data_IF_142977199109
#
_entry.id   IF_142977199109
#
_cell.length_a   1.000
_cell.length_b   1.000
_cell.length_c   1.000
_cell.angle_alpha   90.00
_cell.angle_beta   90.00
_cell.angle_gamma   90.00
#
_symmetry.space_group_name_H-M   'P 1'
#
loop_
_entity.id
_entity.type
_entity.pdbx_description
1 polymer ?
#
# COMPACT_ATOMS: atom_id res chain seq x y z
N UNK A 1 -4.79 4.89 -26.77
CA UNK A 1 -4.12 4.25 -24.90
C UNK A 1 -3.62 5.21 -24.20
N UNK A 2 -4.20 5.00 -22.92
CA UNK A 2 -4.72 5.53 -22.04
C UNK A 2 -3.15 5.83 -21.01
N UNK A 3 -2.82 6.87 -20.25
CA UNK A 3 -2.16 6.85 -19.30
C UNK A 3 -2.23 6.50 -18.08
N UNK A 4 -2.27 5.18 -17.15
CA UNK A 4 -2.97 5.04 -16.19
C UNK A 4 -2.02 5.82 -14.94
N UNK A 5 -2.39 7.17 -14.61
CA UNK A 5 -0.95 8.25 -13.54
C UNK A 5 -2.03 7.64 -12.26
N UNK A 6 -3.16 6.76 -12.25
CA UNK A 6 -4.03 7.73 -10.84
C UNK A 6 -2.95 5.89 -9.67
N UNK A 7 -3.00 5.43 -9.92
CA UNK A 7 -1.98 3.99 -9.08
C UNK A 7 -0.31 4.88 -8.68
N UNK A 8 -0.05 5.98 -9.41
CA UNK A 8 1.38 6.47 -9.01
C UNK A 8 2.47 5.97 -9.63
N UNK A 9 2.41 5.45 -11.26
CA UNK A 9 3.63 4.65 -11.50
C UNK A 9 3.22 5.60 -13.14
N UNK A 10 4.78 5.86 -13.13
CA UNK A 10 4.93 7.02 -14.66
C UNK A 10 4.74 6.69 -15.95
N UNK A 11 5.15 4.86 -15.75
CA UNK A 11 5.68 4.44 -17.22
C UNK A 11 4.46 3.15 -17.38
N UNK A 12 3.06 3.34 -16.86
CA UNK A 12 1.96 2.37 -17.27
C UNK A 12 0.68 3.08 -18.42
N UNK A 13 0.72 2.31 -19.47
CA UNK A 13 -0.16 2.48 -20.44
C UNK A 13 -1.67 1.48 -20.86
N UNK A 14 -2.41 1.81 -20.64
CA UNK A 14 -3.16 0.59 -21.38
C UNK A 14 -3.49 1.22 -23.02
N UNK A 15 -3.54 -0.58 -23.66
CA UNK A 15 -3.34 0.06 -25.02
C UNK A 15 -5.21 -0.27 -25.03
N UNK A 16 -5.90 -1.19 -24.18
CA UNK A 16 -7.52 -1.28 -24.07
C UNK A 16 -8.11 -1.90 -23.06
N UNK A 17 -9.13 -2.08 -22.52
CA UNK A 17 -9.63 -2.28 -21.73
C UNK A 17 -10.57 -0.93 -20.55
N UNK A 18 -10.19 0.09 -21.68
CA UNK A 18 -10.72 1.74 -20.77
C UNK A 18 -11.73 2.11 -21.83
N UNK A 19 -12.98 2.08 -20.92
CA UNK A 19 -14.19 3.14 -21.63
C UNK A 19 -13.94 4.87 -20.91
N UNK A 20 -14.22 5.98 -22.13
CA UNK A 20 -14.30 7.09 -21.68
C UNK A 20 -15.94 7.40 -21.71
N UNK A 21 -16.17 8.23 -20.31
CA UNK A 21 -17.48 8.26 -19.90
C UNK A 21 -17.79 9.62 -19.93
N UNK A 22 -19.13 10.45 -20.10
CA UNK A 22 -19.09 11.78 -19.89
C UNK A 22 -19.70 11.88 -18.30
N UNK A 23 -19.48 12.81 -18.05
CA UNK A 23 -20.02 13.23 -16.21
C UNK A 23 -19.97 14.40 -15.94
N UNK A 24 -20.67 15.01 -15.22
CA UNK A 24 -21.07 16.57 -14.64
C UNK A 24 -19.96 17.06 -14.40
N UNK A 25 -18.51 16.54 -14.23
CA UNK A 25 -17.45 17.47 -13.75
C UNK A 25 -16.48 16.79 -15.28
N UNK A 26 -16.77 16.73 -16.18
CA UNK A 26 -15.96 16.57 -17.39
C UNK A 26 -15.96 14.91 -18.10
N UNK A 27 -15.05 14.52 -18.70
CA UNK A 27 -14.49 13.21 -19.06
C UNK A 27 -14.49 12.35 -17.92
N UNK A 28 -14.63 11.45 -17.89
CA UNK A 28 -13.77 10.10 -16.99
C UNK A 28 -13.40 8.90 -17.32
N UNK A 29 -12.35 8.09 -16.98
CA UNK A 29 -11.90 6.92 -17.57
C UNK A 29 -12.83 5.73 -16.64
N UNK A 30 -12.87 5.07 -17.28
CA UNK A 30 -13.87 3.91 -16.43
C UNK A 30 -12.97 2.84 -17.01
N UNK A 31 -12.02 1.62 -16.17
CA UNK A 31 -11.14 0.51 -16.61
C UNK A 31 -12.05 -0.75 -16.18
N UNK A 32 -12.48 -1.65 -17.49
CA UNK A 32 -13.61 -2.78 -16.92
C UNK A 32 -13.15 -3.40 -16.27
N UNK A 33 -12.29 -4.01 -15.82
CA UNK A 33 -11.05 -4.89 -14.98
C UNK A 33 -10.04 -4.34 -14.45
N UNK A 34 -10.56 -3.72 -13.06
CA UNK A 34 -9.33 -3.02 -12.07
C UNK A 34 -8.79 -4.04 -11.08
N UNK A 35 -9.18 -5.40 -10.92
CA UNK A 35 -8.66 -6.12 -10.12
C UNK A 35 -7.39 -6.31 -11.21
N UNK A 36 -7.64 -7.60 -12.09
CA UNK A 36 -7.60 -8.13 -13.22
C UNK A 36 -6.24 -7.31 -13.56
N UNK A 37 -6.21 -6.23 -14.06
CA UNK A 37 -5.38 -5.20 -14.38
C UNK A 37 -3.96 -4.55 -13.42
N UNK A 38 -4.92 -4.55 -12.02
CA UNK A 38 -4.05 -4.32 -10.61
C UNK A 38 -3.11 -6.09 -10.18
N UNK A 39 -3.14 -6.36 -10.61
CA UNK A 39 -2.38 -8.51 -10.60
C UNK A 39 -1.70 -8.51 -11.44
N UNK A 40 -2.36 -8.31 -12.83
CA UNK A 40 -1.43 -8.12 -14.26
C UNK A 40 -0.10 -7.27 -14.06
N UNK A 41 -0.04 -5.74 -13.56
CA UNK A 41 0.90 -4.98 -12.83
C UNK A 41 1.94 -5.28 -12.12
N UNK A 42 1.21 -5.66 -10.84
CA UNK A 42 1.92 -6.06 -9.48
C UNK A 42 2.78 -7.93 -9.75
N UNK A 43 1.99 -8.30 -10.70
CA UNK A 43 2.93 -9.51 -10.70
C UNK A 43 4.12 -9.04 -12.00
N UNK A 44 3.66 -8.22 -12.79
CA UNK A 44 5.03 -7.90 -13.89
C UNK A 44 6.01 -7.37 -12.56
N UNK A 45 5.50 -6.27 -11.53
CA UNK A 45 7.03 -5.79 -10.90
C UNK A 45 7.53 -6.60 -10.22
N UNK A 46 6.29 -7.91 -9.43
CA UNK A 46 7.07 -9.10 -9.17
C UNK A 46 7.95 -10.02 -9.06
N UNK A 47 8.14 -10.25 -10.76
CA UNK A 47 8.67 -11.07 -10.81
C UNK A 47 10.21 -10.21 -12.29
N UNK A 48 9.79 -9.27 -12.58
CA UNK A 48 10.68 -9.01 -14.52
C UNK A 48 11.47 -8.14 -13.83
N UNK A 49 11.50 -7.03 -12.81
CA UNK A 49 12.86 -6.11 -12.78
C UNK A 49 13.24 -6.40 -11.14
N UNK A 50 14.81 -6.06 -11.77
CA UNK A 50 15.81 -6.26 -11.09
C UNK A 50 16.17 -5.92 -9.97
N UNK A 51 15.39 -4.42 -9.60
CA UNK A 51 14.93 -3.73 -8.54
C UNK A 51 13.91 -2.91 -8.66
N UNK A 52 13.14 -3.00 -7.45
CA UNK A 52 11.87 -1.36 -7.60
C UNK A 52 12.63 -0.29 -7.16
N UNK A 53 11.35 0.55 -7.91
CA UNK A 53 12.03 1.98 -7.17
C UNK A 53 10.65 2.31 -6.14
N UNK A 54 10.67 3.38 -5.40
CA UNK A 54 10.16 3.65 -4.45
C UNK A 54 8.42 3.77 -4.68
N UNK A 55 8.21 4.67 -5.72
CA UNK A 55 6.87 3.85 -6.44
C UNK A 55 6.19 2.96 -6.84
N UNK A 56 6.92 2.01 -7.12
CA UNK A 56 6.61 0.69 -7.75
C UNK A 56 6.49 -0.18 -6.02
N UNK A 57 7.31 -0.19 -5.08
CA UNK A 57 7.30 -0.52 -3.97
C UNK A 57 6.14 -0.11 -2.91
N UNK A 58 5.80 1.26 -3.27
CA UNK A 58 4.65 1.56 -2.90
C UNK A 58 3.29 0.96 -3.65
N UNK A 59 3.42 0.80 -4.60
CA UNK A 59 2.07 0.30 -5.16
C UNK A 59 1.85 -1.11 -4.61
N UNK A 60 3.05 -2.13 -4.66
CA UNK A 60 3.30 -3.49 -4.31
C UNK A 60 2.45 -3.53 -2.93
N UNK A 61 3.66 -2.61 -2.02
CA UNK A 61 2.34 -2.35 -0.71
C UNK A 61 1.08 -2.12 -0.41
N UNK A 62 0.67 -1.28 -1.13
CA UNK A 62 -0.44 -0.81 -1.30
C UNK A 62 -1.85 -1.65 -1.60
N UNK A 63 -0.86 -2.37 -2.76
CA UNK A 63 -2.24 -3.84 -2.61
C UNK A 63 -2.24 -4.79 -2.27
N UNK A 64 -1.04 -5.16 -1.28
CA UNK A 64 -1.16 -5.91 0.11
C UNK A 64 -1.89 -5.22 1.10
N UNK A 65 -2.81 -4.08 0.75
CA UNK A 65 -3.50 -2.98 2.06
C UNK A 65 -2.55 -2.85 3.51
N UNK A 66 -1.02 -3.07 3.17
CA UNK A 66 -0.26 -2.78 4.40
C UNK A 66 -0.05 -1.24 4.49
N UNK A 67 -0.12 -0.86 5.63
CA UNK A 67 0.55 0.63 5.97
C UNK A 67 2.09 0.43 6.02
N UNK A 68 2.82 1.75 6.14
CA UNK A 68 3.93 1.96 6.01
C UNK A 68 4.44 1.32 7.73
N UNK A 69 3.61 1.30 8.64
CA UNK A 69 4.08 0.90 9.83
C UNK A 69 3.94 -0.77 10.02
N UNK A 70 2.90 -1.35 9.36
CA UNK A 70 2.87 -2.52 9.03
C UNK A 70 3.55 -2.94 8.44
N UNK A 71 4.29 -2.84 7.12
CA UNK A 71 5.41 -3.40 6.89
C UNK A 71 6.96 -2.74 7.22
N UNK A 72 6.79 -1.91 7.80
CA UNK A 72 8.08 -1.39 8.70
C UNK A 72 8.10 -2.39 9.91
N UNK A 73 7.12 -3.07 10.37
CA UNK A 73 7.34 -3.59 11.38
C UNK A 73 7.79 -5.31 11.50
N UNK A 74 7.63 -5.76 10.28
CA UNK A 74 8.04 -7.12 10.15
C UNK A 74 9.43 -7.13 9.68
N UNK A 75 10.32 -5.84 9.66
CA UNK A 75 11.98 -5.28 9.42
C UNK A 75 12.13 -4.47 10.95
N UNK A 76 10.98 -5.06 11.73
CA UNK A 76 11.57 -3.50 13.21
C UNK A 76 11.98 -1.87 12.70
N UNK A 77 11.60 -1.67 11.73
CA UNK A 77 11.47 -0.33 11.05
C UNK A 77 10.63 0.74 11.36
N UNK A 78 10.65 1.81 11.19
CA UNK A 78 9.80 2.73 11.71
C UNK A 78 8.60 3.38 9.98
N UNK A 79 8.15 3.43 10.63
CA UNK A 79 7.16 4.34 8.93
C UNK A 79 7.50 4.98 8.19
N UNK A 80 8.45 6.40 8.85
CA UNK A 80 9.45 7.07 8.37
C UNK A 80 10.42 6.63 7.38
N UNK A 81 10.66 5.32 8.01
CA UNK A 81 11.95 4.70 6.72
C UNK A 81 11.40 4.20 5.64
N UNK A 82 10.33 3.13 5.66
CA UNK A 82 9.52 3.46 4.70
C UNK A 82 9.13 4.26 3.91
N UNK A 83 8.81 5.44 4.37
CA UNK A 83 8.28 6.49 3.63
C UNK A 83 9.19 7.76 3.01
N UNK A 84 10.48 6.80 3.39
CA UNK A 84 11.50 7.52 2.82
C UNK A 84 11.80 7.23 1.53
N UNK A 85 11.86 5.35 1.40
CA UNK A 85 11.86 4.61 0.32
C UNK A 85 10.79 4.87 -0.95
N UNK A 86 9.89 4.69 -0.75
CA UNK A 86 8.38 5.48 -1.25
C UNK A 86 8.39 6.62 -2.46
N UNK A 87 8.95 7.65 -1.02
CA UNK A 87 9.65 9.21 -2.04
C UNK A 87 10.97 9.24 -2.82
N UNK A 88 11.77 7.91 -2.92
CA UNK A 88 13.06 8.00 -3.45
C UNK A 88 13.54 8.68 -3.05
N UNK A 89 13.09 9.21 -1.42
CA UNK A 89 14.72 9.93 -0.62
C UNK A 89 15.60 9.05 -0.48
N UNK A 90 15.26 7.85 -0.17
CA UNK A 90 16.13 6.23 0.17
C UNK A 90 16.12 5.20 -0.95
N UNK A 91 17.26 4.40 -1.30
CA UNK A 91 16.74 2.89 -2.31
C UNK A 91 16.17 2.36 -1.37
N UNK A 92 15.53 1.70 -2.15
CA UNK A 92 14.30 0.87 -1.03
C UNK A 92 15.83 -0.73 -1.01
N UNK A 93 16.12 -0.76 0.46
CA UNK A 93 16.85 -2.13 0.59
C UNK A 93 16.44 -3.60 -0.30
N UNK A 94 17.68 -4.30 -0.74
CA UNK A 94 17.49 -5.27 -1.23
C UNK A 94 16.29 -6.84 -0.43
N UNK A 95 16.85 -6.68 0.40
CA UNK A 95 16.07 -7.40 1.54
C UNK A 95 14.02 -6.97 1.32
N UNK A 96 14.17 -5.80 2.03
CA UNK A 96 12.76 -5.07 1.67
C UNK A 96 12.17 -5.55 0.32
N UNK A 97 12.81 -5.43 -0.74
CA UNK A 97 12.55 -5.31 -2.01
C UNK A 97 11.82 -6.80 -2.43
N UNK A 98 12.96 -7.83 -1.65
CA UNK A 98 12.50 -9.47 -2.24
C UNK A 98 11.35 -9.71 -1.30
N UNK A 99 10.94 -9.05 -0.08
CA UNK A 99 9.77 -9.55 0.57
C UNK A 99 8.74 -8.89 0.26
N UNK A 100 8.87 -8.21 -0.31
CA UNK A 100 7.47 -7.49 -1.01
C UNK A 100 7.34 -8.23 -2.06
N UNK A 101 8.13 -8.48 -2.56
CA UNK A 101 7.76 -9.61 -3.92
C UNK A 101 6.91 -10.95 -3.75
N UNK A 102 7.62 -11.61 -2.42
CA UNK A 102 7.46 -12.56 -2.17
C UNK A 102 5.99 -12.49 -1.20
N UNK A 103 5.90 -11.49 -0.53
CA UNK A 103 4.26 -11.37 -0.13
C UNK A 103 3.40 -10.80 -0.95
N UNK A 104 3.68 -10.48 -1.80
CA UNK A 104 2.62 -9.89 -2.82
C UNK A 104 2.48 -11.74 -3.73
N UNK A 105 3.19 -12.11 -4.59
CA UNK A 105 3.50 -13.38 -5.43
C UNK A 105 2.40 -14.19 -4.04
N UNK A 106 2.81 -14.66 -3.29
CA UNK A 106 2.08 -15.31 -2.33
C UNK A 106 0.58 -14.75 -1.52
N UNK A 107 0.58 -13.75 -1.78
CA UNK A 107 -0.96 -13.50 -1.37
C UNK A 107 -1.44 -13.53 -2.87
N UNK A 108 -1.36 -13.05 -4.13
CA UNK A 108 -2.09 -13.58 -5.34
C UNK A 108 -2.69 -14.98 -5.39
N UNK A 109 -1.22 -15.59 -5.25
CA UNK A 109 -1.39 -17.37 -4.88
C UNK A 109 -1.90 -17.96 -4.26
N UNK A 110 -2.80 -17.16 -3.30
CA UNK A 110 -4.14 -17.78 -2.17
C UNK A 110 -3.55 -17.96 -1.09
N UNK A 111 -2.06 -18.13 -0.50
CA UNK A 111 -1.95 -18.79 0.41
C UNK A 111 -2.16 -18.04 1.86
N UNK A 112 -3.31 -18.58 2.31
CA UNK A 112 -3.80 -18.50 3.77
C UNK A 112 -2.59 -18.08 4.84
N UNK A 113 -1.70 -18.43 4.80
CA UNK A 113 -0.61 -18.18 5.99
C UNK A 113 -0.45 -16.27 6.03
N UNK A 114 0.14 -16.16 4.77
CA UNK A 114 0.31 -14.87 4.50
C UNK A 114 -0.49 -13.93 4.29
N UNK A 115 -2.04 -14.21 4.03
CA UNK A 115 -3.53 -13.39 3.91
C UNK A 115 -3.02 -12.86 5.49
N UNK A 116 -3.28 -14.17 6.13
CA UNK A 116 -3.48 -14.23 7.91
C UNK A 116 -2.29 -13.19 8.58
N UNK A 117 -1.07 -13.24 8.18
CA UNK A 117 -0.23 -12.28 8.71
C UNK A 117 -0.09 -11.15 8.05
N UNK A 118 -0.59 -10.72 6.89
CA UNK A 118 -0.94 -9.58 6.64
C UNK A 118 -2.38 -8.76 7.38
N UNK A 119 -3.57 -9.79 7.54
CA UNK A 119 -4.86 -9.54 8.18
C UNK A 119 -4.08 -8.44 9.53
N UNK A 120 -3.09 -9.75 10.36
CA UNK A 120 -3.00 -9.18 11.58
C UNK A 120 -1.97 -8.08 11.71
N UNK A 121 -1.20 -7.84 10.58
CA UNK A 121 -0.42 -6.51 10.97
C UNK A 121 -1.42 -5.27 10.45
N UNK A 122 -2.39 -5.26 9.57
CA UNK A 122 -3.63 -4.34 9.73
C UNK A 122 -4.27 -4.11 10.49
N UNK A 123 -4.79 -5.36 11.38
CA UNK A 123 -5.20 -5.33 12.96
C UNK A 123 -4.54 -4.18 13.78
N UNK A 124 -3.21 -4.98 14.08
CA UNK A 124 -2.23 -4.34 14.51
C UNK A 124 -2.49 -2.35 14.71
N UNK A 125 -2.05 -2.18 13.48
CA UNK A 125 -2.39 -0.92 13.10
C UNK A 125 -3.35 0.01 13.69
N UNK A 126 -4.38 -0.61 13.02
CA UNK A 126 -6.03 -0.02 13.33
C UNK A 126 -5.91 0.10 15.16
N UNK A 127 -5.74 -0.94 15.66
CA UNK A 127 -5.88 -0.69 16.56
C UNK A 127 -5.08 0.23 17.93
N UNK A 128 -3.67 0.71 17.15
CA UNK A 128 -3.04 1.62 17.33
C UNK A 128 -3.22 3.38 17.12
N UNK A 129 -4.59 3.18 16.38
CA UNK A 129 -5.17 4.28 15.59
C UNK A 129 -6.33 4.81 16.38
N UNK A 130 -6.86 3.53 16.81
CA UNK A 130 -8.20 3.39 17.79
C UNK A 130 -8.30 3.49 19.44
N UNK A 131 -6.85 3.58 19.67
CA UNK A 131 -6.57 3.99 21.22
C UNK A 131 -7.11 5.07 21.42
N UNK A 132 -8.64 4.99 22.31
CA UNK A 132 -9.08 6.27 22.32
C UNK A 132 -7.67 7.34 24.21
N UNK A 133 -7.63 8.37 23.90
CA UNK A 133 -7.36 9.40 24.58
C UNK A 133 -8.86 10.14 25.22
N UNK A 134 -8.87 9.11 26.54
CA UNK A 134 -9.90 10.40 26.94
C UNK A 134 -9.37 10.88 28.07
N UNK A 135 -10.16 12.35 27.98
CA UNK A 135 -9.71 13.07 28.93
C UNK A 135 -11.11 13.82 29.82
N UNK A 136 -10.66 14.01 31.28
CA UNK A 136 -11.86 14.24 32.08
C UNK A 136 -11.63 15.90 32.79
N UNK A 137 -12.42 16.93 32.76
CA UNK A 137 -12.30 18.17 33.66
C UNK A 137 -12.28 17.75 35.17
N UNK A 138 -11.22 18.59 35.66
CA UNK A 138 -11.35 18.41 37.50
C UNK A 138 -10.59 19.57 37.74
N UNK A 139 -11.03 19.96 39.37
CA UNK A 139 -10.65 21.22 39.86
C UNK A 139 -9.27 21.90 39.80
N UNK A 140 -8.56 20.61 39.10
CA UNK A 140 -6.94 21.08 38.25
C UNK A 140 -6.48 21.27 36.94
N UNK A 141 -8.02 21.64 36.43
CA UNK A 141 -7.88 21.62 34.59
C UNK A 141 -8.37 19.87 34.24
N UNK A 142 -7.81 20.13 32.84
CA UNK A 142 -8.19 18.27 31.75
C UNK A 142 -6.91 17.52 32.22
N UNK A 143 -7.51 16.76 32.25
CA UNK A 143 -6.66 15.28 32.87
C UNK A 143 -6.44 14.42 31.97
N UNK A 144 -5.31 13.54 31.72
CA UNK A 144 -6.04 12.02 31.08
C UNK A 144 -6.28 11.05 32.38
N UNK A 145 -8.18 10.55 31.94
CA UNK A 145 -8.79 9.56 32.47
C UNK A 145 -7.99 7.90 31.81
N UNK A 146 -7.59 7.36 32.73
CA UNK A 146 -7.49 5.64 32.19
C UNK A 146 -8.69 5.12 31.40
N UNK A 147 -8.87 4.76 30.04
CA UNK A 147 -9.51 4.19 29.56
C UNK A 147 -10.37 2.74 30.11
#
# INVERSE_FOLDING_TARGET
MYHYKEIGLRNVWLANGYRTIDTAYGKATAIEDVEGLHQAIGGLLATSKPRLTGAEFRFLRKELSLSQAGFGGLFGLQAQTVALWERGKQRVPKLADRMIRVLYLESIGGNDKVNDLIKRLNDLDQQRLERKQIFQETAKGWMPKAA
#
